data_IF_086143888963
#
_entry.id   IF_086143888963
#
_cell.length_a   1.000
_cell.length_b   1.000
_cell.length_c   1.000
_cell.angle_alpha   90.00
_cell.angle_beta   90.00
_cell.angle_gamma   90.00
#
_symmetry.space_group_name_H-M   'P 1'
#
loop_
_entity.id
_entity.type
_entity.pdbx_description
1 polymer ?
#
# COMPACT_ATOMS: atom_id res chain seq x y z
N UNK A 1 30.07 -0.85 -4.71
CA UNK A 1 28.72 -0.32 -5.52
C UNK A 1 28.07 -1.68 -5.61
N UNK A 2 26.66 -2.44 -4.96
CA UNK A 2 25.57 -3.39 -5.58
C UNK A 2 25.57 -2.84 -6.91
N UNK A 3 25.74 -3.74 -7.66
CA UNK A 3 25.03 -3.63 -9.31
C UNK A 3 23.78 -4.25 -8.96
N UNK A 4 22.69 -3.64 -8.99
CA UNK A 4 21.54 -3.88 -9.30
C UNK A 4 20.89 -3.17 -10.38
N UNK A 5 21.70 -2.86 -11.18
CA UNK A 5 20.88 -3.10 -12.67
C UNK A 5 20.15 -4.36 -13.26
N UNK A 6 20.63 -5.25 -12.50
CA UNK A 6 19.89 -6.84 -12.75
C UNK A 6 18.47 -7.35 -11.71
N UNK A 7 17.79 -6.22 -11.36
CA UNK A 7 16.79 -7.06 -10.59
C UNK A 7 15.76 -7.05 -11.60
N UNK A 8 15.45 -7.99 -11.96
CA UNK A 8 14.28 -9.06 -12.21
C UNK A 8 13.26 -9.03 -11.52
N UNK A 9 11.90 -8.40 -11.32
CA UNK A 9 11.28 -8.00 -10.85
C UNK A 9 10.13 -9.10 -10.82
N UNK A 10 10.30 -9.66 -12.25
CA UNK A 10 8.95 -10.84 -13.15
C UNK A 10 9.57 -11.98 -12.46
N UNK A 11 11.25 -12.41 -11.79
CA UNK A 11 11.42 -14.07 -11.61
C UNK A 11 11.07 -14.53 -10.19
N UNK A 12 10.31 -14.67 -9.91
CA UNK A 12 9.84 -15.60 -8.54
C UNK A 12 10.89 -16.24 -7.83
N UNK A 13 11.85 -16.46 -8.40
CA UNK A 13 13.03 -17.53 -7.87
C UNK A 13 14.23 -16.31 -7.51
N UNK A 14 13.94 -14.93 -7.28
CA UNK A 14 14.61 -14.48 -7.17
C UNK A 14 14.47 -13.67 -5.62
N UNK A 15 15.54 -13.36 -4.68
CA UNK A 15 14.86 -12.82 -3.50
C UNK A 15 14.31 -11.50 -3.39
N UNK A 16 13.34 -11.35 -2.62
CA UNK A 16 12.72 -9.82 -2.66
C UNK A 16 13.70 -8.57 -2.22
N UNK A 17 13.36 -7.36 -3.01
CA UNK A 17 14.00 -6.52 -2.53
C UNK A 17 13.00 -5.20 -2.28
N UNK A 18 13.52 -4.35 -1.62
CA UNK A 18 12.62 -3.04 -1.28
C UNK A 18 12.24 -2.10 -2.24
N UNK A 19 11.30 -1.96 -2.29
CA UNK A 19 10.50 -0.62 -3.32
C UNK A 19 10.23 0.11 -2.86
N UNK A 20 10.04 1.40 -3.37
CA UNK A 20 9.41 2.81 -2.36
C UNK A 20 8.30 3.11 -2.93
N UNK A 21 7.10 2.64 -1.83
CA UNK A 21 6.16 3.18 -2.06
C UNK A 21 5.64 4.46 -1.37
N UNK A 22 5.22 5.59 -2.83
CA UNK A 22 5.26 6.88 -2.68
C UNK A 22 3.83 7.30 -2.78
N UNK A 23 2.72 6.99 -2.08
CA UNK A 23 1.64 7.09 -1.78
C UNK A 23 1.29 8.41 -0.36
N UNK A 24 2.39 8.74 0.42
CA UNK A 24 2.91 9.48 1.36
C UNK A 24 4.18 9.76 1.61
N UNK A 25 4.39 10.40 0.81
CA UNK A 25 5.69 11.64 0.68
C UNK A 25 5.33 12.31 1.61
N UNK A 26 6.83 12.96 2.26
CA UNK A 26 6.60 14.05 2.85
C UNK A 26 6.26 15.46 2.11
N UNK A 27 5.98 16.37 2.82
CA UNK A 27 4.86 17.64 2.21
C UNK A 27 6.64 18.59 1.70
N UNK A 28 8.04 18.31 2.41
CA UNK A 28 9.15 18.92 2.28
C UNK A 28 9.38 18.15 0.25
N UNK A 29 9.78 18.88 -0.29
CA UNK A 29 10.61 17.77 -1.94
C UNK A 29 11.84 18.26 -1.71
N UNK A 30 12.31 18.81 -1.01
CA UNK A 30 13.49 18.65 -0.95
C UNK A 30 13.84 17.53 0.47
N UNK A 31 13.70 17.32 1.05
CA UNK A 31 13.46 15.65 1.71
C UNK A 31 13.20 14.53 0.80
N UNK A 32 12.18 14.37 0.19
CA UNK A 32 11.89 13.50 -0.75
C UNK A 32 13.10 13.35 -1.56
N UNK A 33 13.60 14.41 -2.01
CA UNK A 33 14.75 14.48 -3.29
C UNK A 33 16.02 13.66 -2.50
N UNK A 34 16.02 14.05 -1.12
CA UNK A 34 17.19 13.20 -0.61
C UNK A 34 16.52 11.48 -0.19
N UNK A 35 15.69 11.42 0.07
CA UNK A 35 14.77 10.08 0.42
C UNK A 35 15.13 9.02 -1.04
N UNK A 36 14.89 10.04 -2.75
CA UNK A 36 15.07 8.73 -3.21
C UNK A 36 16.83 9.14 -3.44
N UNK A 37 17.71 9.76 -3.69
CA UNK A 37 18.91 10.02 -3.67
C UNK A 37 19.11 8.87 -2.78
N UNK A 38 19.48 8.49 -1.69
CA UNK A 38 19.43 7.51 -0.56
C UNK A 38 19.22 6.43 -1.27
N UNK A 39 17.75 6.20 -1.31
CA UNK A 39 17.17 4.93 -2.28
C UNK A 39 18.21 4.31 -3.40
N UNK A 40 18.10 4.83 -4.86
CA UNK A 40 19.29 4.54 -5.74
C UNK A 40 20.64 4.76 -5.44
N UNK A 41 21.19 5.31 -4.49
CA UNK A 41 22.67 5.35 -3.98
C UNK A 41 23.09 4.46 -3.14
N UNK A 42 21.97 3.38 -2.37
CA UNK A 42 21.93 2.08 -2.08
C UNK A 42 21.24 0.78 -3.18
N UNK A 43 21.08 1.32 -4.05
CA UNK A 43 21.31 0.06 -5.45
C UNK A 43 19.39 -0.05 -5.53
N UNK A 44 18.50 -0.27 -4.71
CA UNK A 44 17.08 -0.07 -5.16
C UNK A 44 16.52 0.87 -6.01
N UNK A 45 15.70 0.24 -6.68
CA UNK A 45 15.13 1.14 -8.04
C UNK A 45 14.14 1.10 -8.19
N UNK A 46 13.12 0.15 -7.70
CA UNK A 46 11.93 0.29 -8.15
C UNK A 46 10.87 1.04 -7.09
N UNK A 47 10.03 1.85 -8.22
CA UNK A 47 9.13 3.17 -7.32
C UNK A 47 7.75 3.29 -7.95
N UNK A 48 6.88 3.07 -6.63
CA UNK A 48 5.45 2.81 -7.03
C UNK A 48 4.76 3.80 -6.93
N UNK A 49 4.06 4.53 -7.96
CA UNK A 49 3.21 5.47 -7.72
C UNK A 49 1.83 5.09 -8.52
N UNK A 50 0.75 6.27 -7.85
CA UNK A 50 -0.88 6.61 -8.75
C UNK A 50 -0.77 7.41 -9.13
N UNK A 51 -1.83 7.66 -9.47
CA UNK A 51 -2.40 8.95 -10.63
C UNK A 51 -3.75 9.55 -9.10
N UNK A 52 -3.58 8.32 -8.05
CA UNK A 52 -4.63 9.08 -7.08
C UNK A 52 -3.86 9.61 -5.83
N UNK A 53 -2.61 8.84 -5.75
CA UNK A 53 -1.81 9.45 -4.97
C UNK A 53 -1.52 11.34 -5.35
N UNK A 54 -1.52 11.67 -4.32
CA UNK A 54 -1.86 13.31 -3.67
C UNK A 54 -0.37 13.68 -4.20
N UNK A 55 -0.39 14.63 -5.08
CA UNK A 55 1.15 14.92 -5.93
C UNK A 55 1.84 14.07 -5.89
N UNK A 56 2.28 12.80 -5.79
CA UNK A 56 2.98 11.87 -5.68
C UNK A 56 3.60 12.33 -7.22
N UNK A 57 2.59 12.12 -8.34
CA UNK A 57 3.49 11.92 -9.92
C UNK A 57 4.33 12.88 -10.15
N UNK A 58 3.67 14.11 -9.67
CA UNK A 58 4.67 15.39 -9.93
C UNK A 58 5.85 15.80 -9.20
N UNK A 59 5.23 14.78 -7.87
CA UNK A 59 6.90 14.97 -7.05
C UNK A 59 8.00 14.72 -7.36
N UNK A 60 7.65 13.37 -7.90
CA UNK A 60 8.72 11.94 -8.44
C UNK A 60 9.21 12.46 -9.86
N UNK A 61 8.20 13.89 -10.48
CA UNK A 61 9.09 14.41 -11.77
C UNK A 61 10.23 15.54 -11.22
N UNK A 62 10.20 15.98 -10.08
CA UNK A 62 11.00 16.85 -9.99
C UNK A 62 12.10 16.02 -8.90
N UNK A 63 11.74 15.07 -7.80
CA UNK A 63 12.42 14.74 -7.32
C UNK A 63 13.12 13.30 -7.87
N UNK A 64 12.66 12.85 -8.69
CA UNK A 64 13.37 11.32 -9.66
C UNK A 64 13.78 12.16 -10.91
N UNK A 65 12.69 12.49 -11.28
CA UNK A 65 13.19 12.19 -13.32
C UNK A 65 13.63 13.30 -14.02
N UNK A 66 13.63 14.50 -13.55
CA UNK A 66 14.92 15.57 -13.37
C UNK A 66 15.96 15.09 -13.17
N UNK A 67 16.01 14.58 -12.23
CA UNK A 67 17.68 14.25 -11.56
C UNK A 67 18.50 13.05 -11.76
N UNK A 68 17.93 12.21 -11.92
CA UNK A 68 18.47 10.75 -12.53
C UNK A 68 18.28 10.18 -13.93
N UNK A 69 19.21 9.47 -14.09
CA UNK A 69 19.32 8.95 -15.33
C UNK A 69 17.94 7.70 -15.78
N UNK A 70 17.38 7.83 -16.53
CA UNK A 70 16.25 7.30 -17.03
C UNK A 70 16.43 5.57 -16.67
N UNK A 71 17.61 5.11 -16.59
CA UNK A 71 17.78 3.56 -17.10
C UNK A 71 18.30 3.10 -15.55
N UNK A 72 18.37 4.09 -14.62
CA UNK A 72 18.79 3.78 -13.12
C UNK A 72 17.54 3.85 -12.16
N UNK A 73 16.10 3.57 -12.47
CA UNK A 73 15.34 2.90 -12.00
C UNK A 73 13.96 2.47 -12.88
N UNK A 74 13.22 2.13 -12.32
CA UNK A 74 11.71 1.61 -12.69
C UNK A 74 10.52 2.38 -11.80
N UNK A 75 9.91 2.51 -12.42
CA UNK A 75 8.49 3.52 -11.80
C UNK A 75 7.23 2.30 -12.87
N UNK A 76 6.44 2.03 -12.27
CA UNK A 76 5.58 1.59 -11.64
C UNK A 76 3.86 2.73 -11.61
N UNK A 77 3.15 2.77 -12.07
CA UNK A 77 1.71 3.75 -11.87
C UNK A 77 0.68 2.69 -12.40
N UNK A 78 -0.61 3.22 -12.32
CA UNK A 78 -2.00 2.49 -12.36
C UNK A 78 -2.87 3.06 -12.77
N UNK A 79 -3.84 2.18 -13.33
CA UNK A 79 -4.90 3.17 -14.39
C UNK A 79 -5.93 2.41 -13.14
N UNK A 80 -6.51 3.60 -12.75
CA UNK A 80 -7.70 3.00 -11.87
C UNK A 80 -9.47 3.47 -12.38
N UNK A 81 -9.98 2.06 -12.21
CA UNK A 81 -10.88 1.82 -13.20
C UNK A 81 -12.32 2.30 -12.66
N UNK A 82 -12.27 2.90 -10.93
CA UNK A 82 -13.66 3.58 -11.03
C UNK A 82 -12.72 5.15 -11.22
N UNK A 83 -12.41 5.60 -11.66
CA UNK A 83 -12.54 6.86 -12.29
C UNK A 83 -12.72 7.09 -13.67
N UNK A 84 -12.24 6.21 -14.49
CA UNK A 84 -13.55 5.93 -15.79
C UNK A 84 -14.74 6.28 -16.02
N UNK A 85 -15.21 6.59 -17.15
CA UNK A 85 -16.57 6.77 -17.14
C UNK A 85 -16.73 6.31 -18.68
N UNK A 86 -15.65 6.09 -19.63
CA UNK A 86 -16.18 5.76 -20.90
C UNK A 86 -14.44 5.30 -21.56
N UNK A 87 -14.24 3.64 -22.06
CA UNK A 87 -13.15 3.54 -22.20
C UNK A 87 -13.55 3.32 -23.75
N UNK A 88 -12.25 3.28 -24.78
CA UNK A 88 -11.36 3.69 -24.25
C UNK A 88 -10.65 5.03 -24.11
N UNK A 89 -11.80 5.99 -24.44
CA UNK A 89 -11.34 7.46 -24.32
C UNK A 89 -10.79 8.05 -23.03
N UNK A 90 -11.34 7.06 -21.94
CA UNK A 90 -10.94 8.40 -20.83
C UNK A 90 -9.42 7.53 -20.38
N UNK A 91 -9.39 6.22 -20.90
CA UNK A 91 -8.14 6.04 -20.44
C UNK A 91 -6.78 6.40 -20.82
N UNK A 92 -7.36 6.79 -22.41
CA UNK A 92 -6.32 7.48 -23.61
C UNK A 92 -5.63 9.02 -22.13
N UNK A 93 -6.76 9.60 -21.84
CA UNK A 93 -6.61 10.97 -21.54
C UNK A 93 -5.94 10.93 -20.01
N UNK A 94 -6.22 9.50 -19.47
CA UNK A 94 -5.98 9.51 -18.26
C UNK A 94 -4.18 9.04 -17.77
N UNK A 95 -3.97 8.37 -19.31
CA UNK A 95 -2.49 8.02 -18.78
C UNK A 95 -1.52 8.89 -19.66
N UNK A 96 -2.10 9.71 -20.45
CA UNK A 96 -1.12 10.84 -21.05
C UNK A 96 -1.21 11.81 -19.77
N UNK A 97 -2.06 12.13 -19.07
CA UNK A 97 -2.07 13.00 -17.88
C UNK A 97 -0.55 12.18 -17.15
N UNK A 98 -1.11 11.28 -16.58
CA UNK A 98 0.09 10.48 -15.69
C UNK A 98 1.61 10.80 -16.53
N UNK A 99 1.58 10.02 -17.92
CA UNK A 99 2.97 10.54 -18.44
C UNK A 99 3.31 12.11 -18.64
N UNK A 100 2.53 13.31 -18.25
CA UNK A 100 2.56 14.56 -18.76
C UNK A 100 2.96 14.79 -17.27
N UNK A 101 2.46 14.39 -15.77
CA UNK A 101 2.62 14.71 -14.83
C UNK A 101 3.88 13.68 -14.27
N UNK A 102 4.16 12.41 -14.63
CA UNK A 102 5.41 12.33 -13.69
C UNK A 102 6.61 12.85 -14.87
N UNK A 103 6.22 13.20 -16.13
CA UNK A 103 7.15 13.38 -16.94
C UNK A 103 8.18 12.58 -17.36
N UNK A 104 7.68 11.31 -17.38
CA UNK A 104 8.09 10.31 -18.43
C UNK A 104 7.12 10.06 -19.47
N UNK A 105 8.30 9.40 -20.12
CA UNK A 105 8.49 8.44 -21.92
C UNK A 105 7.01 7.38 -21.79
N UNK A 106 7.28 6.42 -20.88
CA UNK A 106 7.01 5.13 -21.03
C UNK A 106 6.80 4.66 -19.27
N UNK A 107 6.13 3.93 -18.77
CA UNK A 107 6.07 3.29 -17.26
C UNK A 107 6.56 2.14 -17.61
N UNK A 108 7.67 1.74 -16.76
CA UNK A 108 8.60 0.31 -16.64
C UNK A 108 7.22 -0.84 -15.97
N UNK A 109 6.35 -0.13 -15.34
CA UNK A 109 5.31 -1.55 -14.65
C UNK A 109 4.15 -0.51 -14.93
N UNK A 110 3.12 -1.33 -15.12
CA UNK A 110 1.81 -0.59 -15.26
C UNK A 110 0.50 -1.74 -15.08
N UNK A 111 -0.35 -0.88 -14.30
CA UNK A 111 -0.99 -1.68 -12.93
C UNK A 111 -2.65 -1.82 -13.06
N UNK A 112 -3.92 -2.46 -13.17
CA UNK A 112 -4.86 -2.48 -13.62
C UNK A 112 -5.27 -1.84 -11.95
N UNK A 113 -5.97 -1.01 -11.84
CA UNK A 113 -5.75 -0.30 -9.97
C UNK A 113 -6.92 -1.13 -9.24
N UNK A 114 -6.47 -1.40 -7.81
CA UNK A 114 -7.24 -1.91 -6.81
C UNK A 114 -8.46 -2.33 -7.25
N UNK A 115 -8.15 -3.75 -7.68
CA UNK A 115 -9.19 -4.94 -8.80
C UNK A 115 -10.08 -5.72 -6.82
N UNK A 116 -11.71 -5.59 -7.28
CA UNK A 116 -12.20 -6.78 -6.38
C UNK A 116 -13.45 -6.76 -6.98
N UNK A 117 -14.64 -7.51 -6.95
CA UNK A 117 -15.15 -8.03 -7.68
C UNK A 117 -16.26 -6.78 -7.69
N UNK A 118 -16.58 -5.60 -7.21
CA UNK A 118 -17.24 -4.87 -7.39
C UNK A 118 -16.78 -3.80 -9.02
N UNK A 119 -15.91 -4.62 -9.21
CA UNK A 119 -15.31 -3.49 -10.81
C UNK A 119 -14.84 -4.87 -11.53
N UNK A 120 -15.16 -6.02 -10.80
CA UNK A 120 -15.51 -7.01 -12.43
C UNK A 120 -15.86 -7.04 -13.70
N UNK A 121 -17.04 -6.51 -13.72
CA UNK A 121 -17.90 -5.95 -14.74
C UNK A 121 -17.35 -5.01 -15.87
N UNK A 122 -17.06 -4.01 -14.75
CA UNK A 122 -16.37 -3.04 -15.68
C UNK A 122 -14.62 -3.20 -16.40
N UNK A 123 -14.10 -3.90 -15.77
CA UNK A 123 -12.95 -4.06 -16.33
C UNK A 123 -13.01 -5.36 -17.39
N UNK A 124 -13.69 -5.90 -17.43
CA UNK A 124 -14.18 -6.90 -18.91
C UNK A 124 -14.70 -6.33 -19.55
N UNK A 125 -16.05 -5.24 -19.32
CA UNK A 125 -17.03 -4.81 -20.44
C UNK A 125 -16.16 -3.91 -21.41
N UNK A 126 -15.09 -3.26 -20.63
CA UNK A 126 -14.67 -2.44 -21.27
C UNK A 126 -12.61 -2.58 -21.56
N UNK A 127 -12.75 -3.87 -21.45
CA UNK A 127 -11.56 -4.82 -22.19
C UNK A 127 -10.24 -3.77 -21.72
N UNK A 128 -10.16 -3.67 -20.26
CA UNK A 128 -8.68 -2.92 -19.66
C UNK A 128 -7.46 -3.57 -19.88
N UNK A 129 -7.34 -4.83 -19.56
CA UNK A 129 -6.09 -5.46 -19.77
C UNK A 129 -5.45 -5.12 -21.63
N UNK A 130 -6.56 -5.56 -22.30
CA UNK A 130 -6.60 -5.50 -23.76
C UNK A 130 -6.17 -4.03 -23.80
N UNK A 131 -6.69 -3.33 -23.26
CA UNK A 131 -6.12 -1.92 -23.42
C UNK A 131 -4.96 -1.62 -23.27
N UNK A 132 -4.68 -1.69 -22.20
CA UNK A 132 -3.28 -1.57 -21.73
C UNK A 132 -1.83 -3.16 -22.13
N UNK A 133 -2.47 -3.90 -22.97
CA UNK A 133 -1.75 -4.55 -24.14
C UNK A 133 -1.38 -3.73 -24.97
N UNK A 134 -2.50 -3.13 -25.58
CA UNK A 134 -2.42 -2.31 -26.97
C UNK A 134 -1.55 -1.12 -26.44
N UNK A 135 -1.37 -0.48 -25.28
CA UNK A 135 -0.09 0.37 -24.63
C UNK A 135 1.35 -0.44 -24.75
N UNK A 136 1.34 -1.78 -24.42
CA UNK A 136 2.71 -2.12 -24.05
C UNK A 136 3.20 -2.33 -25.85
N UNK A 137 2.16 -2.87 -27.00
CA UNK A 137 2.65 -3.12 -28.43
C UNK A 137 3.26 -1.77 -28.68
N UNK A 138 2.62 -0.73 -28.50
CA UNK A 138 3.11 0.61 -28.26
C UNK A 138 4.58 0.81 -27.77
N UNK A 139 5.23 0.30 -26.53
CA UNK A 139 5.96 0.43 -26.13
C UNK A 139 5.79 1.45 -24.95
N UNK A 140 5.02 1.88 -24.44
CA UNK A 140 4.63 2.97 -23.69
C UNK A 140 4.41 2.49 -22.39
N UNK A 141 4.09 1.08 -22.06
CA UNK A 141 4.03 0.02 -20.95
C UNK A 141 5.39 -1.11 -20.78
N UNK A 142 5.82 -1.47 -20.43
CA UNK A 142 7.17 -2.48 -20.46
C UNK A 142 6.21 -3.74 -19.38
N UNK A 143 5.87 -3.59 -18.63
CA UNK A 143 5.08 -4.72 -17.82
C UNK A 143 3.40 -4.64 -17.14
N UNK A 144 2.80 -5.36 -17.59
CA UNK A 144 1.22 -5.07 -17.49
C UNK A 144 1.06 -6.25 -15.99
N UNK A 145 0.36 -5.80 -14.82
CA UNK A 145 0.16 -6.36 -13.68
C UNK A 145 -1.24 -5.83 -13.29
N UNK A 146 -1.73 -5.88 -12.17
CA UNK A 146 -3.12 -5.50 -11.34
C UNK A 146 -2.85 -5.70 -9.89
N UNK A 147 -2.91 -4.38 -9.06
CA UNK A 147 -3.33 -4.90 -7.70
C UNK A 147 -4.91 -5.15 -7.46
N UNK A 148 -4.45 -5.81 -6.24
CA UNK A 148 -5.99 -6.84 -6.03
C UNK A 148 -6.68 -6.74 -4.02
N UNK A 149 -7.65 -6.14 -4.51
CA UNK A 149 -8.10 -6.31 -2.97
C UNK A 149 -9.61 -6.90 -2.56
N UNK A 150 -10.02 -8.04 -3.56
CA UNK A 150 -11.46 -8.46 -3.23
C UNK A 150 -10.89 -10.34 -2.78
N UNK A 151 -11.80 -10.69 -3.17
CA UNK A 151 -12.49 -12.49 -3.02
C UNK A 151 -11.15 -13.10 -3.32
N UNK A 152 -10.84 -14.42 -2.95
CA UNK A 152 -10.34 -15.59 -3.41
C UNK A 152 -10.54 -16.00 -4.71
N UNK A 153 -11.82 -16.42 -4.73
CA UNK A 153 -12.40 -16.83 -6.00
C UNK A 153 -12.55 -15.77 -7.11
N UNK A 154 -12.41 -14.14 -6.77
CA UNK A 154 -12.06 -13.63 -7.99
C UNK A 154 -10.89 -13.13 -8.43
N UNK A 155 -10.13 -13.33 -7.52
CA UNK A 155 -8.29 -14.19 -7.37
C UNK A 155 -8.22 -14.80 -8.78
N UNK A 156 -8.68 -16.15 -8.52
CA UNK A 156 -8.78 -17.23 -9.43
C UNK A 156 -9.11 -16.64 -10.82
N UNK A 157 -9.96 -15.96 -11.15
CA UNK A 157 -11.17 -16.11 -12.44
C UNK A 157 -9.84 -15.34 -12.86
N UNK A 158 -9.32 -13.58 -12.77
CA UNK A 158 -8.61 -13.07 -12.98
C UNK A 158 -7.45 -13.83 -13.25
N UNK A 159 -6.76 -14.23 -12.53
CA UNK A 159 -5.09 -14.99 -12.82
C UNK A 159 -5.64 -16.13 -14.17
N UNK A 160 -7.12 -16.55 -14.34
CA UNK A 160 -7.18 -17.43 -15.62
C UNK A 160 -7.22 -16.53 -17.01
N UNK A 161 -8.20 -15.44 -16.77
CA UNK A 161 -8.44 -14.93 -17.61
C UNK A 161 -7.40 -14.15 -18.33
N UNK A 162 -6.77 -13.73 -17.48
CA UNK A 162 -6.03 -12.32 -17.79
C UNK A 162 -4.07 -13.14 -18.00
N UNK A 163 -4.44 -14.06 -18.97
CA UNK A 163 -2.25 -14.34 -18.35
C UNK A 163 -0.99 -14.13 -19.32
N UNK A 164 -2.14 -12.53 -19.92
CA UNK A 164 -1.28 -11.36 -19.98
C UNK A 164 -0.08 -10.71 -18.80
N UNK A 165 -1.09 -10.85 -17.85
CA UNK A 165 -0.57 -10.40 -17.07
C UNK A 165 1.06 -10.72 -15.87
N UNK A 166 1.89 -9.81 -16.13
CA UNK A 166 2.91 -10.54 -15.86
C UNK A 166 3.79 -11.21 -14.20
N UNK A 167 3.00 -9.88 -13.19
CA UNK A 167 2.71 -9.91 -12.07
C UNK A 167 1.64 -9.39 -11.45
N UNK A 168 1.57 -9.58 -9.77
CA UNK A 168 0.07 -9.18 -9.10
C UNK A 168 0.79 -8.18 -7.99
N UNK A 169 -0.27 -7.31 -7.68
CA UNK A 169 0.38 -6.37 -6.33
C UNK A 169 -0.87 -7.13 -5.44
N UNK A 170 -0.12 -7.64 -4.16
CA UNK A 170 -1.21 -8.21 -3.00
C UNK A 170 -0.53 -7.56 -2.31
N UNK A 171 -1.99 -6.84 -0.95
CA UNK A 171 -1.80 -6.77 0.73
C UNK A 171 -0.93 -8.05 1.19
N UNK A 172 -0.07 -8.23 2.01
CA UNK A 172 0.54 -8.89 2.48
C UNK A 172 1.35 -7.91 3.48
N UNK A 173 0.78 -9.36 4.94
CA UNK A 173 2.08 -8.32 6.00
C UNK A 173 1.07 -10.15 7.43
N UNK A 174 1.69 -9.68 8.37
CA UNK A 174 1.68 -11.10 9.22
C UNK A 174 0.31 -11.45 9.75
N UNK A 175 -0.62 -10.09 9.85
CA UNK A 175 -1.87 -10.14 10.59
C UNK A 175 -2.95 -10.54 9.60
N UNK A 176 -2.31 -10.06 7.98
CA UNK A 176 -3.57 -10.11 7.28
C UNK A 176 -3.01 -11.87 6.87
N UNK A 177 -2.19 -12.28 6.58
CA UNK A 177 -1.93 -13.76 6.46
C UNK A 177 -2.19 -14.75 7.47
N UNK A 178 -1.97 -14.23 8.73
CA UNK A 178 -2.06 -15.60 10.08
C UNK A 178 -3.46 -15.22 10.22
N UNK A 179 -4.23 -14.45 9.82
CA UNK A 179 -5.48 -13.91 10.47
C UNK A 179 -6.69 -13.51 9.53
N UNK A 180 -6.42 -13.50 8.22
CA UNK A 180 -6.98 -12.83 7.08
C UNK A 180 -7.36 -13.78 5.67
N UNK A 181 -7.62 -13.35 4.56
CA UNK A 181 -7.36 -13.83 3.70
C UNK A 181 -6.26 -14.04 2.74
N UNK A 182 -5.28 -13.14 3.16
CA UNK A 182 -3.98 -12.92 2.01
C UNK A 182 -3.19 -14.16 1.72
N UNK A 183 -3.24 -15.11 3.13
CA UNK A 183 -2.45 -16.41 2.72
C UNK A 183 -3.08 -17.37 1.47
N UNK A 184 -4.70 -17.54 1.24
CA UNK A 184 -5.47 -17.48 0.08
C UNK A 184 -4.76 -16.98 -1.31
N UNK A 185 -4.84 -15.63 -0.97
CA UNK A 185 -4.25 -14.95 -2.53
C UNK A 185 -2.73 -15.66 -2.67
N UNK A 186 -2.03 -15.22 -1.26
CA UNK A 186 -0.43 -16.22 -1.62
C UNK A 186 -0.49 -17.51 -2.49
N UNK A 187 -0.84 -18.17 -1.44
CA UNK A 187 -0.93 -19.40 -2.36
C UNK A 187 -1.68 -19.51 -3.91
N UNK A 188 -2.21 -18.81 -4.10
CA UNK A 188 -2.96 -18.98 -5.77
C UNK A 188 -1.72 -18.31 -6.16
N UNK A 189 -0.96 -16.82 -6.35
CA UNK A 189 -0.07 -16.66 -6.98
C UNK A 189 0.99 -17.52 -7.21
N UNK A 190 1.21 -18.31 -5.72
CA UNK A 190 2.43 -19.30 -6.21
C UNK A 190 1.84 -20.71 -7.24
N UNK A 191 0.45 -20.89 -6.86
CA UNK A 191 0.01 -21.60 -7.85
C UNK A 191 0.63 -21.22 -9.31
N UNK A 192 -0.64 -19.85 -9.60
CA UNK A 192 -0.60 -19.89 -11.15
C UNK A 192 1.02 -19.09 -11.45
N UNK A 193 2.24 -19.45 -10.88
CA UNK A 193 3.62 -19.23 -10.65
C UNK A 193 3.62 -17.41 -10.88
N UNK A 194 2.82 -16.47 -10.22
CA UNK A 194 2.96 -14.83 -10.62
C UNK A 194 4.09 -14.59 -9.92
N UNK A 195 4.52 -13.73 -10.17
CA UNK A 195 5.66 -13.15 -9.44
C UNK A 195 4.94 -12.42 -8.72
N UNK A 196 5.35 -11.83 -6.96
CA UNK A 196 4.41 -10.79 -5.86
C UNK A 196 5.15 -9.89 -5.62
N UNK A 197 4.70 -8.09 -6.23
CA UNK A 197 5.10 -7.44 -5.41
C UNK A 197 3.60 -6.89 -3.98
N UNK A 198 4.67 -6.94 -3.36
CA UNK A 198 4.03 -6.58 -1.36
C UNK A 198 3.29 -5.48 -1.51
N UNK A 199 2.30 -4.93 -1.21
CA UNK A 199 1.79 -3.67 -0.80
C UNK A 199 1.37 -3.84 0.48
N UNK A 200 1.40 -2.76 1.76
CA UNK A 200 0.96 -2.42 2.75
C UNK A 200 1.45 -3.56 4.27
N UNK A 201 2.76 -3.92 3.30
CA UNK A 201 3.86 -4.75 4.57
C UNK A 201 3.87 -4.19 5.56
N UNK A 202 3.35 -3.07 6.65
CA UNK A 202 3.29 -2.62 7.73
C UNK A 202 2.08 -2.02 7.69
N UNK A 203 0.95 -2.60 7.20
CA UNK A 203 -0.89 -2.30 7.41
C UNK A 203 -0.89 -0.80 7.52
N UNK A 204 -0.46 0.14 6.73
CA UNK A 204 -0.76 1.09 6.97
C UNK A 204 -0.13 2.27 8.04
N UNK A 205 0.64 1.26 8.63
CA UNK A 205 1.81 1.72 9.68
C UNK A 205 1.24 1.10 10.94
N UNK A 206 0.08 0.68 10.87
CA UNK A 206 -0.45 0.00 12.32
C UNK A 206 0.54 -1.41 13.18
N UNK A 207 1.10 -2.17 11.95
CA UNK A 207 1.99 -2.78 12.28
C UNK A 207 3.60 -2.41 13.06
N UNK A 208 4.03 -0.79 12.87
CA UNK A 208 4.66 -0.61 12.71
C UNK A 208 5.00 0.46 14.26
N UNK A 209 3.76 0.53 14.87
CA UNK A 209 3.34 1.05 15.91
C UNK A 209 1.90 0.29 16.67
N UNK A 210 2.77 -0.38 17.57
CA UNK A 210 2.13 -1.43 18.11
C UNK A 210 1.26 -1.09 19.37
N UNK A 211 0.40 -1.88 19.98
CA UNK A 211 -0.49 -1.50 21.41
C UNK A 211 1.07 -1.83 22.02
N UNK A 212 1.34 -1.28 23.73
CA UNK A 212 2.30 -1.64 24.53
C UNK A 212 2.52 -2.86 24.98
N UNK A 213 1.52 -3.51 25.26
CA UNK A 213 1.74 -4.92 25.40
C UNK A 213 2.46 -5.92 24.01
N UNK A 214 1.94 -5.47 22.93
CA UNK A 214 2.40 -6.19 21.98
C UNK A 214 3.79 -6.18 21.56
N UNK A 215 3.87 -4.44 21.17
CA UNK A 215 5.59 -4.48 21.16
C UNK A 215 6.57 -4.58 22.29
N UNK A 216 6.04 -4.98 23.30
CA UNK A 216 7.10 -4.97 24.59
C UNK A 216 7.12 -6.77 24.25
N UNK A 217 6.39 -7.88 23.58
CA UNK A 217 6.88 -8.54 23.32
C UNK A 217 8.11 -8.87 22.22
N UNK A 218 8.28 -8.48 21.14
CA UNK A 218 9.16 -7.73 20.37
C UNK A 218 10.06 -7.11 20.78
N UNK A 219 10.53 -6.04 21.91
CA UNK A 219 11.60 -5.41 22.52
C UNK A 219 11.90 -6.34 23.60
N UNK A 220 11.68 -7.29 24.09
CA UNK A 220 12.45 -8.25 24.95
C UNK A 220 12.82 -9.18 24.30
N UNK A 221 12.40 -9.83 23.36
CA UNK A 221 13.01 -10.31 22.31
C UNK A 221 14.66 -10.35 21.22
N UNK A 222 13.93 -8.89 20.75
CA UNK A 222 15.21 -8.15 20.02
C UNK A 222 15.34 -6.71 20.20
N UNK A 223 15.92 -6.00 21.36
CA UNK A 223 15.68 -4.87 21.99
C UNK A 223 16.07 -3.61 20.59
N UNK A 224 16.95 -3.96 19.75
CA UNK A 224 18.00 -3.14 18.92
C UNK A 224 16.74 -3.34 17.65
N UNK A 225 15.90 -4.34 17.43
CA UNK A 225 15.13 -4.43 16.18
C UNK A 225 13.79 -3.27 16.33
N UNK A 226 13.78 -2.42 15.05
CA UNK A 226 12.65 -2.04 14.70
C UNK A 226 11.37 -2.81 14.98
N UNK A 227 10.14 -1.72 15.28
CA UNK A 227 8.94 -2.73 15.07
C UNK A 227 8.65 -3.25 13.76
N UNK A 228 8.42 -2.33 12.68
CA UNK A 228 8.18 -2.41 11.51
C UNK A 228 9.29 -3.24 10.80
N UNK A 229 10.31 -3.68 10.92
CA UNK A 229 11.49 -4.67 10.45
C UNK A 229 10.67 -5.99 10.32
N UNK A 230 9.60 -6.35 11.55
CA UNK A 230 9.33 -7.95 11.94
C UNK A 230 8.67 -7.83 10.73
N UNK A 231 7.76 -6.58 10.37
CA UNK A 231 6.58 -7.10 9.05
C UNK A 231 7.30 -7.31 7.75
N UNK A 232 8.33 -5.88 7.42
CA UNK A 232 8.69 -6.09 6.62
C UNK A 232 9.61 -7.51 5.76
N UNK A 233 10.88 -8.08 7.05
CA UNK A 233 11.12 -9.28 6.89
C UNK A 233 9.95 -10.64 6.98
N UNK A 234 9.15 -10.75 7.67
CA UNK A 234 7.81 -11.52 7.24
C UNK A 234 7.48 -11.50 5.93
N UNK A 235 7.41 -10.63 5.33
CA UNK A 235 6.64 -10.32 3.91
C UNK A 235 7.73 -10.59 2.44
N UNK A 236 9.15 -10.20 2.70
CA UNK A 236 10.18 -10.06 2.10
C UNK A 236 10.82 -11.62 1.76
N UNK A 237 10.38 -12.84 2.94
CA UNK A 237 10.69 -14.54 2.58
C UNK A 237 9.48 -15.02 2.32
N UNK A 238 8.85 -14.48 1.96
CA UNK A 238 7.43 -15.54 1.53
C UNK A 238 7.92 -15.64 -0.06
N UNK A 239 7.27 -16.96 -0.46
CA UNK A 239 7.58 -17.62 -1.84
C UNK A 239 6.99 -16.55 -2.66
N UNK A 240 7.69 -16.75 -4.12
CA UNK A 240 6.87 -15.44 -5.38
C UNK A 240 6.90 -14.42 -5.07
N UNK A 241 7.68 -13.85 -3.50
CA UNK A 241 7.59 -12.24 -3.57
C UNK A 241 8.92 -11.97 -3.75
N UNK A 242 8.90 -10.60 -4.98
CA UNK A 242 10.10 -10.27 -5.56
C UNK A 242 10.25 -8.78 -5.03
N UNK A 243 9.09 -7.98 -4.74
CA UNK A 243 9.54 -6.49 -4.17
C UNK A 243 8.41 -6.40 -3.19
N UNK A 244 8.97 -5.44 -1.60
CA UNK A 244 8.27 -5.26 -0.67
C UNK A 244 7.91 -4.04 -1.41
N UNK A 245 6.82 -3.33 -1.25
CA UNK A 245 6.73 -1.56 -1.70
C UNK A 245 6.49 -1.07 0.04
N UNK A 246 7.27 -0.54 0.45
CA UNK A 246 7.30 0.28 1.81
C UNK A 246 7.13 1.51 1.42
N UNK A 247 6.16 2.49 2.17
CA UNK A 247 5.78 4.22 2.16
C UNK A 247 6.31 4.69 3.07
N UNK A 248 7.64 4.92 2.90
CA UNK A 248 8.24 4.83 4.06
C UNK A 248 8.32 6.46 3.76
N UNK A 249 7.86 8.30 4.72
CA UNK A 249 7.73 8.92 4.59
C UNK A 249 8.65 10.24 5.04
N UNK A 250 9.62 9.37 5.62
CA UNK A 250 10.70 10.60 6.26
C UNK A 250 11.92 9.54 6.08
N UNK A 251 13.31 10.68 6.48
CA UNK A 251 14.56 9.57 6.25
C UNK A 251 14.84 8.64 7.43
N UNK A 252 14.60 8.62 8.54
CA UNK A 252 14.48 8.13 9.46
C UNK A 252 13.75 6.19 9.04
N UNK A 253 12.75 6.39 8.94
CA UNK A 253 11.95 5.28 8.34
C UNK A 253 12.81 4.52 7.17
N UNK A 254 13.22 5.45 5.76
CA UNK A 254 14.11 4.93 4.46
C UNK A 254 15.07 4.36 5.48
N UNK A 255 16.16 4.89 6.67
CA UNK A 255 16.95 4.02 6.92
C UNK A 255 16.97 3.01 7.69
N UNK A 256 16.03 2.63 8.53
CA UNK A 256 15.45 1.20 8.72
C UNK A 256 14.89 0.26 7.89
N UNK A 257 14.40 0.69 6.70
CA UNK A 257 14.04 0.00 6.03
C UNK A 257 15.15 -0.58 5.62
N UNK A 258 15.78 0.11 4.94
CA UNK A 258 17.33 -0.20 4.21
C UNK A 258 18.28 -1.33 5.06
N UNK A 259 18.58 -0.69 6.56
CA UNK A 259 19.33 -1.74 7.32
C UNK A 259 18.30 -2.85 7.34
N UNK A 260 17.43 -3.05 7.49
CA UNK A 260 16.11 -4.45 7.72
C UNK A 260 16.51 -5.25 6.65
N UNK A 261 16.83 -4.36 5.41
CA UNK A 261 16.96 -5.29 3.99
C UNK A 261 18.76 -5.59 4.00
N UNK A 262 19.57 -4.95 4.42
CA UNK A 262 20.69 -5.64 4.63
C UNK A 262 21.23 -7.15 4.74
N UNK A 263 20.22 -7.10 6.12
CA UNK A 263 20.59 -8.44 7.02
C UNK A 263 19.10 -9.36 7.19
N UNK A 264 18.86 -9.67 5.67
CA UNK A 264 17.77 -10.28 5.92
C UNK A 264 17.64 -11.84 6.18
N UNK A 265 16.73 -12.43 7.22
CA UNK A 265 17.38 -14.00 7.20
C UNK A 265 15.99 -14.09 7.34
N UNK A 266 16.01 -15.68 6.89
CA UNK A 266 13.98 -16.33 7.43
C UNK A 266 13.95 -16.30 8.49
N UNK A 267 13.16 -15.81 9.23
CA UNK A 267 12.38 -16.00 10.53
C UNK A 267 12.76 -17.67 10.97
N UNK A 268 13.03 -17.18 12.42
CA UNK A 268 12.97 -18.81 13.19
C UNK A 268 11.95 -19.01 13.36
N UNK A 269 11.59 -20.73 13.77
CA UNK A 269 10.36 -21.30 14.56
C UNK A 269 9.99 -20.10 15.41
N UNK A 270 10.94 -19.52 16.48
CA UNK A 270 10.71 -19.19 17.74
C UNK A 270 10.14 -17.38 17.42
N UNK A 271 10.68 -16.73 16.49
CA UNK A 271 10.05 -15.72 15.60
C UNK A 271 8.79 -15.93 14.86
N UNK A 272 8.54 -16.52 14.99
CA UNK A 272 7.03 -17.21 14.09
C UNK A 272 6.10 -17.65 14.98
N UNK A 273 6.31 -18.10 16.50
CA UNK A 273 5.58 -18.10 17.67
C UNK A 273 5.67 -17.00 18.09
N UNK A 274 6.26 -16.21 18.06
CA UNK A 274 6.51 -14.84 19.07
C UNK A 274 5.25 -13.73 18.27
N UNK A 275 5.78 -13.67 16.96
CA UNK A 275 4.63 -13.11 16.02
C UNK A 275 3.10 -13.23 16.68
N UNK A 276 2.59 -14.91 16.52
CA UNK A 276 1.34 -15.41 16.65
C UNK A 276 0.87 -14.67 18.14
N UNK A 277 1.76 -14.68 19.24
CA UNK A 277 1.59 -13.63 20.51
C UNK A 277 1.24 -12.61 20.15
N UNK A 278 2.09 -11.56 19.35
CA UNK A 278 2.03 -10.31 18.95
C UNK A 278 0.77 -10.62 18.61
N UNK A 279 0.36 -11.10 17.28
CA UNK A 279 -1.07 -11.42 17.01
C UNK A 279 -2.35 -11.27 18.10
N UNK A 280 -1.83 -12.12 19.14
CA UNK A 280 -3.05 -12.32 19.69
C UNK A 280 -3.03 -11.02 21.16
N UNK A 281 -2.03 -10.54 21.28
CA UNK A 281 -2.43 -9.15 21.88
C UNK A 281 -3.25 -7.82 20.90
N UNK A 282 -2.91 -7.98 19.57
CA UNK A 282 -3.32 -7.28 18.66
C UNK A 282 -4.81 -7.56 18.63
N UNK A 283 -5.19 -8.81 18.73
CA UNK A 283 -6.52 -9.08 18.88
C UNK A 283 -7.42 -8.77 20.14
N UNK A 284 -6.85 -7.78 21.39
CA UNK A 284 -7.62 -7.59 22.49
C UNK A 284 -7.77 -6.11 22.31
N UNK A 285 -7.34 -5.78 21.25
CA UNK A 285 -7.41 -4.01 20.86
C UNK A 285 -8.18 -4.23 19.57
N UNK A 286 -9.45 -3.61 20.44
CA UNK A 286 -10.42 -3.12 19.43
C UNK A 286 -10.59 -1.91 18.50
N UNK A 287 -9.27 -2.15 17.46
CA UNK A 287 -9.09 -0.58 16.79
C UNK A 287 -10.41 -0.65 15.66
N UNK A 288 -10.20 0.30 14.41
CA UNK A 288 -10.51 0.65 13.14
C UNK A 288 -9.72 -0.31 12.59
N UNK A 289 -9.88 -0.72 11.32
CA UNK A 289 -8.37 -1.66 10.58
C UNK A 289 -8.61 -0.43 8.91
N UNK A 290 -8.43 0.56 9.77
CA UNK A 290 -8.28 2.38 8.51
C UNK A 290 -6.55 1.87 8.13
N UNK A 291 -6.26 2.32 6.95
CA UNK A 291 -4.91 2.23 6.93
C UNK A 291 -4.24 3.30 6.25
N UNK A 292 -5.18 4.15 6.33
CA UNK A 292 -5.35 5.78 5.98
C UNK A 292 -5.18 5.95 4.56
N UNK A 293 -5.31 5.05 3.54
CA UNK A 293 -5.05 5.12 2.05
C UNK A 293 -5.86 6.52 1.11
N UNK A 294 -6.62 6.70 2.49
CA UNK A 294 -7.98 7.76 1.17
C UNK A 294 -8.59 8.12 0.42
N UNK A 295 -8.70 6.65 -0.23
CA UNK A 295 -9.37 6.87 -0.99
C UNK A 295 -10.99 7.05 -0.97
N UNK A 296 -12.16 7.21 0.23
CA UNK A 296 -13.31 6.97 0.66
C UNK A 296 -12.96 8.56 0.56
N UNK A 297 -11.88 9.59 0.58
CA UNK A 297 -11.86 10.97 0.56
C UNK A 297 -12.77 11.59 -0.29
N UNK A 298 -12.83 11.00 -1.34
CA UNK A 298 -13.09 12.31 -2.38
C UNK A 298 -14.91 11.76 -2.66
N UNK A 299 -15.25 10.73 -1.89
CA UNK A 299 -16.52 9.83 -1.89
C UNK A 299 -17.96 10.67 -1.40
N UNK A 300 -16.79 11.22 -0.17
CA UNK A 300 -17.89 11.78 0.84
C UNK A 300 -18.23 13.59 0.75
N UNK A 301 -19.79 13.36 0.31
CA UNK A 301 -20.10 14.74 0.47
C UNK A 301 -20.26 15.91 0.76
N UNK A 302 -19.90 15.48 2.59
CA UNK A 302 -20.09 16.72 3.49
C UNK A 302 -17.79 16.54 3.81
N UNK A 303 -17.44 16.08 2.97
CA UNK A 303 -15.78 16.41 3.20
C UNK A 303 -15.02 15.48 4.36
N UNK A 304 -15.45 15.02 5.46
CA UNK A 304 -15.36 14.78 6.32
C UNK A 304 -14.05 13.80 6.47
N UNK A 305 -12.77 14.75 6.99
CA UNK A 305 -11.25 13.87 7.09
C UNK A 305 -11.67 12.20 8.00
N UNK A 306 -12.29 11.37 7.02
CA UNK A 306 -12.47 9.65 7.71
C UNK A 306 -11.52 8.87 8.05
N UNK A 307 -9.90 9.19 7.61
CA UNK A 307 -9.11 9.31 8.07
C UNK A 307 -8.23 9.26 9.09
N UNK A 308 -8.25 10.69 9.45
CA UNK A 308 -7.99 11.29 10.49
C UNK A 308 -9.21 11.14 11.62
N UNK A 309 -10.23 11.16 11.16
CA UNK A 309 -11.17 10.03 12.34
C UNK A 309 -10.96 9.13 13.50
N UNK A 310 -10.42 7.69 12.39
CA UNK A 310 -10.42 6.90 12.78
C UNK A 310 -8.74 6.57 12.76
N UNK A 311 -7.87 6.95 12.54
CA UNK A 311 -6.20 7.01 13.81
C UNK A 311 -6.75 7.79 14.74
N UNK A 312 -7.30 8.97 15.11
CA UNK A 312 -7.87 9.59 16.33
C UNK A 312 -8.03 8.71 17.88
N UNK A 313 -9.62 7.83 16.77
CA UNK A 313 -10.21 6.96 17.91
C UNK A 313 -9.20 5.72 17.44
N UNK A 314 -7.81 5.10 17.01
CA UNK A 314 -7.19 4.15 16.97
C UNK A 314 -6.26 4.97 18.47
N UNK A 315 -5.72 6.10 18.58
CA UNK A 315 -4.88 6.45 19.09
C UNK A 315 -5.04 6.77 20.60
N UNK A 316 -6.62 6.75 20.78
CA UNK A 316 -7.14 6.91 22.30
C UNK A 316 -7.16 5.32 22.68
N UNK A 317 -7.71 4.37 21.85
CA UNK A 317 -7.91 3.46 21.88
C UNK A 317 -6.05 2.79 22.64
N UNK A 318 -5.49 2.86 22.05
CA UNK A 318 -3.96 2.92 22.42
C UNK A 318 -3.42 3.03 24.11
N UNK A 319 -3.85 4.28 23.93
CA UNK A 319 -3.67 4.96 25.52
C UNK A 319 -4.14 4.35 26.75
N UNK A 320 -3.25 3.36 27.01
CA UNK A 320 -3.62 2.16 28.51
C UNK A 320 -4.02 2.84 29.37
N UNK A 321 -3.25 4.62 29.94
CA UNK A 321 -3.40 5.31 31.08
C UNK A 321 -4.74 5.68 31.05
N UNK A 322 -5.61 5.67 30.04
CA UNK A 322 -6.83 6.02 29.72
C UNK A 322 -7.20 7.79 29.57
N UNK A 323 -6.08 8.59 29.77
CA UNK A 323 -6.10 9.88 29.68
C UNK A 323 -6.46 10.18 27.77
N UNK A 324 -7.28 9.77 26.95
CA UNK A 324 -7.37 9.92 25.81
C UNK A 324 -7.98 11.58 25.94
N UNK A 325 -7.50 12.44 27.08
CA UNK A 325 -8.17 14.08 26.90
C UNK A 325 -7.33 14.71 25.48
N UNK A 326 -6.02 14.43 25.38
CA UNK A 326 -5.47 15.52 24.12
C UNK A 326 -6.03 14.58 23.33
N UNK A 327 -5.98 13.59 22.81
CA UNK A 327 -6.56 13.29 21.41
C UNK A 327 -8.01 13.81 21.41
N UNK A 328 -9.02 13.61 22.31
CA UNK A 328 -9.89 14.13 21.93
C UNK A 328 -9.87 15.47 21.74
N UNK A 329 -9.15 16.32 22.49
CA UNK A 329 -8.83 18.15 21.87
C UNK A 329 -8.71 18.71 20.76
N UNK A 330 -6.98 17.54 20.03
CA UNK A 330 -6.96 17.23 18.82
C UNK A 330 -8.23 16.68 18.05
N UNK A 331 -9.22 15.86 18.09
CA UNK A 331 -10.41 15.75 17.48
C UNK A 331 -11.16 16.36 17.78
N UNK A 332 -11.57 17.38 18.51
CA UNK A 332 -12.01 18.51 18.46
C UNK A 332 -12.03 19.70 17.81
N UNK A 333 -10.33 19.71 17.53
CA UNK A 333 -9.86 20.95 17.06
C UNK A 333 -10.32 21.03 15.76
N UNK A 334 -10.29 19.38 14.66
CA UNK A 334 -11.60 19.66 13.41
C UNK A 334 -12.25 20.37 13.33
N UNK A 335 -12.59 21.06 12.28
CA UNK A 335 -14.04 21.54 12.24
C UNK A 335 -15.26 20.41 11.98
N UNK A 336 -16.32 21.14 12.94
CA UNK A 336 -17.88 20.46 13.33
C UNK A 336 -18.50 19.62 11.96
N UNK A 337 -18.34 20.57 10.69
CA UNK A 337 -18.56 19.95 9.62
C UNK A 337 -18.15 19.15 9.06
N UNK A 338 -16.33 18.33 9.51
CA UNK A 338 -15.66 17.64 9.13
C UNK A 338 -15.29 16.14 10.24
N UNK A 339 -15.99 16.74 11.09
CA UNK A 339 -15.81 15.42 11.91
C UNK A 339 -16.93 14.54 12.04
N UNK A 340 -16.77 13.16 12.39
CA UNK A 340 -17.53 12.27 12.54
C UNK A 340 -18.87 12.23 12.93
N UNK A 341 -19.10 13.17 13.62
CA UNK A 341 -20.66 13.60 14.04
C UNK A 341 -21.39 14.18 12.64
N UNK A 342 -20.63 14.71 11.79
CA UNK A 342 -21.46 15.34 10.13
C UNK A 342 -21.82 14.00 9.78
N UNK A 343 -21.25 12.52 9.83
CA UNK A 343 -21.55 11.39 9.09
C UNK A 343 -23.31 11.46 8.86
N UNK A 344 -23.71 11.54 7.48
CA UNK A 344 -25.14 11.26 7.30
C UNK A 344 -25.26 9.75 6.90
N UNK A 345 -24.33 8.82 7.55
CA UNK A 345 -24.43 7.68 6.75
C UNK A 345 -24.73 7.33 5.18
N UNK A 346 -24.95 8.28 4.23
CA UNK A 346 -25.10 7.37 2.66
C UNK A 346 -24.05 6.26 2.20
N UNK A 347 -22.84 5.62 2.49
CA UNK A 347 -22.06 4.85 2.52
C UNK A 347 -21.12 5.07 0.96
N UNK A 348 -21.34 6.32 0.29
CA UNK A 348 -20.39 6.55 -0.67
C UNK A 348 -19.33 5.98 -0.16
N UNK A 349 -18.69 5.92 0.64
CA UNK A 349 -17.38 6.30 0.73
C UNK A 349 -16.66 4.56 1.21
N UNK A 350 -17.87 3.80 1.15
CA UNK A 350 -17.79 2.38 1.66
C UNK A 350 -16.98 1.43 0.09
N UNK A 351 -17.44 1.96 -0.83
CA UNK A 351 -17.30 1.18 -2.10
C UNK A 351 -16.01 0.98 -2.42
N UNK A 352 -15.11 2.01 -2.04
CA UNK A 352 -13.61 2.34 -2.74
C UNK A 352 -12.92 1.87 -1.32
N UNK A 353 -13.22 1.66 -0.23
CA UNK A 353 -12.45 1.05 0.87
C UNK A 353 -11.67 -0.48 0.48
N UNK A 354 -10.69 -0.54 0.58
CA UNK A 354 -9.71 -1.58 0.05
C UNK A 354 -9.84 -2.71 1.54
N UNK A 355 -10.14 -1.89 2.52
CA UNK A 355 -10.37 -2.59 4.11
C UNK A 355 -11.59 -3.27 4.33
N UNK A 356 -12.17 -2.72 3.14
CA UNK A 356 -13.39 -3.18 3.36
C UNK A 356 -14.40 -2.84 4.87
N UNK A 357 -14.38 -1.72 4.93
CA UNK A 357 -14.38 -1.07 6.30
C UNK A 357 -16.22 -0.36 6.13
N UNK A 358 -17.24 -1.13 6.75
CA UNK A 358 -18.24 -0.37 7.58
C UNK A 358 -18.33 1.48 8.12
N UNK A 359 -17.45 2.14 7.00
CA UNK A 359 -17.40 3.16 7.37
C UNK A 359 -18.46 3.97 8.22
N UNK A 360 -19.17 3.83 7.69
CA UNK A 360 -20.84 4.92 8.94
C UNK A 360 -20.85 3.95 9.82
N UNK A 361 -20.61 2.37 10.06
CA UNK A 361 -20.83 1.79 11.86
C UNK A 361 -19.66 2.37 12.59
N UNK A 362 -18.53 2.08 11.44
CA UNK A 362 -17.48 2.50 12.65
C UNK A 362 -17.34 4.35 12.85
N UNK A 363 -17.63 5.32 12.27
CA UNK A 363 -18.17 6.28 12.85
C UNK A 363 -18.99 6.94 13.77
N UNK A 364 -19.76 6.04 13.95
CA UNK A 364 -20.77 6.17 15.66
C UNK A 364 -19.90 5.61 16.55
N UNK A 365 -18.88 4.60 15.91
CA UNK A 365 -17.85 4.28 17.63
C UNK A 365 -17.02 5.50 17.77
N UNK A 366 -16.75 6.36 16.54
CA UNK A 366 -15.58 7.76 17.31
C UNK A 366 -16.46 8.65 17.49
N UNK A 367 -17.67 9.17 17.27
CA UNK A 367 -18.70 9.91 17.90
C UNK A 367 -19.06 8.96 18.95
N UNK A 368 -18.98 8.04 19.41
CA UNK A 368 -19.13 7.84 20.95
C UNK A 368 -18.25 7.85 21.77
N UNK A 369 -16.90 8.11 21.32
CA UNK A 369 -15.55 7.69 21.94
C UNK A 369 -15.76 9.13 22.03
N UNK A 370 -15.60 10.05 21.50
CA UNK A 370 -15.31 11.50 21.82
C UNK A 370 -16.22 12.48 22.28
N UNK A 371 -17.02 11.76 22.73
CA UNK A 371 -18.59 12.90 23.24
C UNK A 371 -18.53 13.36 24.35
#
# INVERSE_FOLDING_TARGET
>A
MKNYSSHDYLNPAKQATLGFGTMRLPKDRAETARMVDTFLGNGYNYIDTAYIYTNSEETLKEALVKRHPRDSYFVADKLPPWMLKKCPEDCVKLFEEQLRRTGLEYFDYYLVHSLDEGKEQQVEDWDLFGWCVEQKKKGLIKHLGFSYHGGTAYLERLLKRHPESEFVQLQQNYLDNLRGPATEWHELAVKYNQPIIVMEPVKGGSLAKLPPAAEKLLKEYAPNRSIASWAIQYTALLQNVTCVLSGMSNMEQMNDNLKTFEDMKPLTAQEHDLLNQVLNELAKFAGIPCTACKYCHGDCPLNIDIAASFAMYNDAKRDESGNSWNTAMVYKSIPESNRAEACIKCGACVANCPQHIDIPAEMGKVVELFK
#
